data_IF_978844207571
#
_entry.id   IF_978844207571
#
_cell.length_a   1.000
_cell.length_b   1.000
_cell.length_c   1.000
_cell.angle_alpha   90.00
_cell.angle_beta   90.00
_cell.angle_gamma   90.00
#
_symmetry.space_group_name_H-M   'P 1'
#
loop_
_entity.id
_entity.type
_entity.pdbx_description
1 polymer ?
#
# COMPACT_ATOMS: atom_id res chain seq x y z
N UNK A 1 43.70 8.07 39.55
CA UNK A 1 42.40 8.36 38.65
C UNK A 1 41.07 9.35 39.44
N UNK A 2 40.60 10.04 38.49
CA UNK A 2 39.92 11.31 38.65
C UNK A 2 40.17 12.65 37.43
N UNK A 3 40.78 11.70 36.21
CA UNK A 3 40.67 13.64 35.49
C UNK A 3 40.02 12.84 34.17
N UNK A 4 39.28 11.97 34.05
CA UNK A 4 38.65 11.84 32.49
C UNK A 4 37.15 12.24 32.72
N UNK A 5 36.42 11.59 34.01
CA UNK A 5 35.16 12.07 34.12
C UNK A 5 34.20 13.07 34.34
N UNK A 6 35.44 14.65 34.47
CA UNK A 6 35.14 15.56 34.75
C UNK A 6 35.06 16.01 33.42
N UNK A 7 35.62 15.80 32.30
CA UNK A 7 35.49 16.26 30.89
C UNK A 7 34.38 15.86 30.10
N UNK A 8 33.86 14.84 30.46
CA UNK A 8 32.91 14.23 29.77
C UNK A 8 31.60 14.91 30.40
N UNK A 9 31.71 14.59 31.82
CA UNK A 9 30.33 15.92 32.39
C UNK A 9 30.06 17.16 31.83
N UNK A 10 31.56 17.89 31.61
CA UNK A 10 31.56 19.15 31.04
C UNK A 10 30.89 19.16 29.66
N UNK A 11 31.24 18.16 28.63
CA UNK A 11 30.52 18.06 27.68
C UNK A 11 28.90 18.07 27.57
N UNK A 12 28.19 16.62 28.18
CA UNK A 12 27.34 16.55 28.23
C UNK A 12 26.39 17.72 28.66
N UNK A 13 27.22 18.89 29.83
CA UNK A 13 25.97 19.98 30.07
C UNK A 13 26.62 21.17 29.26
N UNK A 14 27.61 20.65 28.04
CA UNK A 14 27.52 21.63 26.94
C UNK A 14 25.89 21.78 26.00
N UNK A 15 26.10 20.19 25.63
CA UNK A 15 25.22 19.86 24.68
C UNK A 15 23.38 19.81 25.21
N UNK A 16 23.59 19.53 26.57
CA UNK A 16 22.18 20.19 26.93
C UNK A 16 22.06 21.52 26.79
N UNK A 17 22.56 22.26 27.33
CA UNK A 17 22.81 23.43 26.90
C UNK A 17 22.28 24.47 25.74
N UNK A 18 23.16 23.66 24.69
CA UNK A 18 22.70 23.78 23.37
C UNK A 18 21.11 23.50 22.97
N UNK A 19 20.79 22.12 23.23
CA UNK A 19 19.72 21.42 23.24
C UNK A 19 18.58 22.62 23.68
N UNK A 20 18.71 22.78 24.73
CA UNK A 20 17.64 24.02 25.34
C UNK A 20 17.71 25.05 25.09
N UNK A 21 18.98 25.83 24.01
CA UNK A 21 19.03 27.35 23.37
C UNK A 21 18.21 26.30 21.78
N UNK A 22 17.88 25.91 21.24
CA UNK A 22 17.72 25.41 20.20
C UNK A 22 16.64 25.28 20.02
N UNK A 23 15.34 24.67 21.58
CA UNK A 23 14.06 24.10 22.09
C UNK A 23 13.72 25.74 22.02
N UNK A 24 14.44 26.68 22.59
CA UNK A 24 13.95 28.01 22.95
C UNK A 24 13.76 29.05 21.54
N UNK A 25 14.44 28.70 20.52
CA UNK A 25 14.72 29.60 19.25
C UNK A 25 13.35 28.92 18.42
N UNK A 26 13.45 27.37 18.52
CA UNK A 26 11.66 26.96 18.24
C UNK A 26 10.40 27.45 18.39
N UNK A 27 10.53 27.79 19.78
CA UNK A 27 8.96 28.11 20.13
C UNK A 27 8.94 30.06 20.11
N UNK A 28 10.20 30.57 19.64
CA UNK A 28 10.11 31.64 19.28
C UNK A 28 10.06 32.21 18.37
N UNK A 29 10.38 31.12 17.06
CA UNK A 29 10.13 31.24 15.46
C UNK A 29 8.30 30.77 15.11
N UNK A 30 7.90 29.95 16.31
CA UNK A 30 6.34 29.57 16.51
C UNK A 30 5.73 30.94 16.91
N UNK A 31 6.12 31.35 17.93
CA UNK A 31 5.10 33.15 18.56
C UNK A 31 4.59 34.00 17.64
N UNK A 32 6.04 34.10 16.60
CA UNK A 32 6.46 34.94 15.46
C UNK A 32 4.67 35.06 14.05
N UNK A 33 4.47 34.03 14.14
CA UNK A 33 3.75 33.30 12.81
C UNK A 33 2.30 33.64 13.22
N UNK A 34 1.81 34.14 14.37
CA UNK A 34 0.39 34.05 14.63
C UNK A 34 0.33 35.57 15.53
N UNK A 35 -0.01 36.66 14.19
CA UNK A 35 -0.43 37.88 14.93
C UNK A 35 -1.63 38.32 13.61
N UNK A 36 -2.86 38.51 14.39
CA UNK A 36 -3.81 38.40 13.32
C UNK A 36 -3.62 40.32 13.08
N UNK A 37 -4.66 40.49 11.62
CA UNK A 37 -4.72 41.69 11.38
C UNK A 37 -6.18 42.87 11.96
N UNK A 38 -5.94 43.81 12.64
CA UNK A 38 -6.87 44.73 13.27
C UNK A 38 -6.30 46.21 12.29
N UNK A 39 -7.46 46.65 11.68
CA UNK A 39 -9.13 46.95 11.83
C UNK A 39 -9.20 48.53 11.65
N UNK A 40 -10.53 48.91 10.45
CA UNK A 40 -10.56 50.06 10.57
C UNK A 40 -12.55 49.90 10.84
N UNK A 41 -12.82 50.56 12.05
CA UNK A 41 -14.30 49.94 12.50
C UNK A 41 -15.36 51.18 12.42
N UNK A 42 -16.50 51.20 12.90
CA UNK A 42 -17.30 51.82 13.53
C UNK A 42 -18.61 51.38 14.21
N UNK A 43 -18.77 52.09 15.71
CA UNK A 43 -19.26 51.77 16.85
C UNK A 43 -20.63 51.63 16.82
N UNK A 44 -21.45 50.88 17.63
CA UNK A 44 -22.32 51.17 18.44
C UNK A 44 -23.43 50.09 18.68
N UNK A 45 -22.72 49.19 19.95
CA UNK A 45 -23.52 49.95 21.46
C UNK A 45 -24.48 48.46 22.00
N UNK A 46 -24.84 48.18 23.10
CA UNK A 46 -26.05 47.96 23.76
C UNK A 46 -26.83 46.72 24.22
N UNK A 47 -26.06 45.66 25.19
CA UNK A 47 -26.78 44.92 26.33
C UNK A 47 -27.26 43.51 25.86
N UNK A 48 -27.21 42.36 26.21
CA UNK A 48 -27.66 41.99 27.54
C UNK A 48 -28.97 42.14 28.28
N UNK A 49 -29.72 41.43 28.62
CA UNK A 49 -29.77 39.91 29.45
C UNK A 49 -30.52 39.44 29.83
N UNK A 50 -31.08 38.32 30.13
CA UNK A 50 -31.90 37.70 31.42
C UNK A 50 -33.16 37.08 30.94
N UNK A 51 -33.22 35.78 31.64
CA UNK A 51 -34.56 34.85 31.73
C UNK A 51 -35.26 35.09 32.58
N UNK A 52 -36.70 34.85 32.76
CA UNK A 52 -37.39 33.19 33.55
C UNK A 52 -38.40 33.33 33.63
N UNK A 53 -39.82 32.62 33.84
CA UNK A 53 -40.67 31.91 34.32
C UNK A 53 -42.06 32.23 34.05
N UNK A 54 -42.83 31.81 33.11
CA UNK A 54 -43.78 30.72 33.88
C UNK A 54 -44.85 31.34 34.80
N UNK A 55 -46.10 30.97 33.88
CA UNK A 55 -47.16 30.88 34.25
C UNK A 55 -48.58 30.62 33.55
N UNK A 56 -49.40 29.65 33.86
CA UNK A 56 -50.74 28.83 33.11
C UNK A 56 -52.33 29.66 33.55
N UNK A 57 -52.85 29.75 32.16
CA UNK A 57 -53.82 29.51 32.62
C UNK A 57 -54.71 29.48 31.15
N UNK A 58 -55.68 28.69 30.92
CA UNK A 58 -56.82 28.48 29.63
C UNK A 58 -58.45 28.63 30.81
N UNK A 59 -59.75 28.28 30.10
CA UNK A 59 -60.05 28.81 28.73
C UNK A 59 -60.93 29.97 29.52
N UNK A 60 -62.42 30.73 28.79
CA UNK A 60 -63.22 29.96 28.35
C UNK A 60 -64.30 30.09 27.08
N UNK A 61 -64.40 29.39 26.21
CA UNK A 61 -65.93 29.62 25.19
C UNK A 61 -67.30 29.94 25.98
N UNK A 62 -68.34 29.93 25.73
CA UNK A 62 -68.92 29.81 23.67
C UNK A 62 -69.83 31.33 23.70
N UNK A 63 -69.99 31.62 22.42
CA UNK A 63 -71.58 31.98 22.34
C UNK A 63 -71.71 31.67 20.53
N UNK A 64 -72.89 31.30 19.84
CA UNK A 64 -73.17 31.07 18.48
C UNK A 64 -74.22 32.27 18.42
N UNK A 65 -74.13 32.75 17.47
CA UNK A 65 -75.08 33.70 16.55
C UNK A 65 -74.83 33.35 14.65
N UNK A 66 -75.75 32.51 13.97
CA UNK A 66 -76.52 32.97 12.71
C UNK A 66 -75.53 33.36 11.70
N UNK A 67 -75.70 33.19 10.53
CA UNK A 67 -75.11 33.44 9.01
C UNK A 67 -75.96 34.35 8.35
N UNK A 68 -75.61 35.30 7.21
CA UNK A 68 -76.11 34.60 6.26
C UNK A 68 -75.08 34.66 4.99
N UNK A 69 -75.64 33.63 3.88
CA UNK A 69 -75.18 33.30 3.08
C UNK A 69 -74.64 34.39 1.85
N UNK A 70 -73.85 34.50 1.16
CA UNK A 70 -72.90 34.94 0.29
C UNK A 70 -71.69 34.13 -1.26
N UNK A 71 -72.86 34.04 -2.10
CA UNK A 71 -72.36 33.57 -3.38
C UNK A 71 -70.78 33.29 -3.23
N UNK A 72 -70.40 32.31 -3.44
CA UNK A 72 -69.07 32.21 -4.44
C UNK A 72 -68.47 32.31 -5.43
N UNK A 73 -68.28 33.35 -5.91
CA UNK A 73 -67.70 33.47 -7.32
C UNK A 73 -66.92 32.41 -7.85
N UNK A 74 -67.13 31.78 -8.82
CA UNK A 74 -66.14 30.50 -8.81
C UNK A 74 -64.93 31.36 -10.10
N UNK A 75 -63.80 30.47 -9.52
CA UNK A 75 -62.48 30.99 -10.30
C UNK A 75 -62.67 31.10 -11.77
N UNK A 76 -63.21 30.41 -12.69
CA UNK A 76 -63.60 30.87 -14.00
C UNK A 76 -63.89 32.01 -14.26
N UNK A 77 -64.97 32.68 -13.61
CA UNK A 77 -65.80 33.79 -14.13
C UNK A 77 -64.72 34.94 -13.90
N UNK A 78 -63.59 35.14 -12.75
CA UNK A 78 -62.75 36.18 -12.23
C UNK A 78 -61.36 35.90 -13.67
N UNK A 79 -61.36 34.55 -14.04
CA UNK A 79 -60.38 34.30 -14.96
C UNK A 79 -61.16 35.18 -16.47
N UNK A 80 -62.50 34.67 -16.66
CA UNK A 80 -62.58 34.95 -17.88
C UNK A 80 -63.06 37.23 -18.06
N UNK A 81 -63.47 37.34 -17.17
CA UNK A 81 -63.26 38.59 -16.48
C UNK A 81 -61.57 39.71 -16.46
N UNK A 82 -60.90 38.96 -16.18
CA UNK A 82 -59.17 39.36 -16.36
C UNK A 82 -58.54 39.34 -17.68
N UNK A 83 -59.53 37.75 -18.92
CA UNK A 83 -59.06 37.62 -20.16
C UNK A 83 -59.54 39.10 -20.82
N UNK A 84 -60.75 39.30 -20.70
CA UNK A 84 -61.70 40.66 -21.46
C UNK A 84 -60.75 41.46 -21.02
N UNK A 85 -60.82 42.07 -19.98
CA UNK A 85 -60.22 43.34 -19.53
C UNK A 85 -58.92 43.72 -20.60
N UNK A 86 -58.24 42.48 -20.25
CA UNK A 86 -56.85 42.29 -21.22
C UNK A 86 -57.03 42.46 -22.75
N UNK A 87 -57.92 41.83 -23.34
CA UNK A 87 -58.31 42.03 -24.61
C UNK A 87 -59.10 43.22 -25.37
N UNK A 88 -59.53 43.98 -24.31
CA UNK A 88 -59.94 45.54 -24.45
C UNK A 88 -59.05 46.46 -24.16
N UNK A 89 -57.93 46.23 -23.16
CA UNK A 89 -56.84 47.18 -23.55
C UNK A 89 -55.91 47.16 -24.82
N UNK A 90 -55.74 45.98 -25.25
CA UNK A 90 -54.63 45.09 -26.35
C UNK A 90 -55.47 45.25 -27.54
N UNK A 91 -56.35 45.91 -27.69
CA UNK A 91 -57.48 45.37 -29.55
C UNK A 91 -57.65 44.71 -30.19
N UNK A 92 -57.11 43.18 -29.04
CA UNK A 92 -57.47 41.96 -29.11
C UNK A 92 -58.25 40.81 -29.07
N UNK A 93 -59.05 40.18 -29.76
CA UNK A 93 -60.13 39.51 -29.39
C UNK A 93 -60.38 38.37 -28.35
N UNK A 94 -60.98 38.16 -27.25
CA UNK A 94 -60.46 37.18 -25.99
C UNK A 94 -59.71 36.18 -26.15
N UNK A 95 -60.26 35.23 -27.21
CA UNK A 95 -59.56 34.15 -28.23
C UNK A 95 -58.32 33.94 -28.29
N UNK A 96 -57.25 35.14 -28.70
CA UNK A 96 -56.29 35.29 -28.99
C UNK A 96 -55.44 36.02 -27.77
N UNK A 97 -56.19 36.28 -26.85
CA UNK A 97 -55.60 36.19 -25.09
C UNK A 97 -55.29 35.06 -25.18
N UNK A 98 -56.39 34.05 -24.81
CA UNK A 98 -56.34 33.58 -24.50
C UNK A 98 -55.06 32.08 -25.20
N UNK A 99 -54.84 32.29 -26.07
CA UNK A 99 -54.28 31.72 -27.35
C UNK A 99 -52.62 32.18 -26.82
N UNK A 100 -52.24 33.51 -26.37
CA UNK A 100 -51.47 33.96 -26.21
C UNK A 100 -50.41 33.18 -24.66
N UNK A 101 -52.30 33.39 -23.65
CA UNK A 101 -51.37 32.79 -22.21
C UNK A 101 -51.46 31.26 -22.48
N UNK A 102 -51.83 30.68 -23.38
CA UNK A 102 -51.67 29.24 -23.19
C UNK A 102 -50.06 28.75 -24.14
N UNK A 103 -49.90 29.82 -25.13
CA UNK A 103 -48.43 29.78 -25.76
C UNK A 103 -47.17 30.21 -24.73
N UNK A 104 -47.69 31.08 -23.87
CA UNK A 104 -46.78 31.36 -22.36
C UNK A 104 -46.51 30.44 -21.62
N UNK A 105 -48.13 29.24 -21.20
CA UNK A 105 -47.67 28.54 -20.35
C UNK A 105 -46.23 27.34 -21.03
N UNK A 106 -47.23 26.96 -22.36
CA UNK A 106 -45.99 25.78 -23.25
C UNK A 106 -44.63 26.52 -23.35
N UNK A 107 -44.53 27.44 -23.31
CA UNK A 107 -43.05 27.86 -23.32
C UNK A 107 -42.44 28.00 -22.03
N UNK A 108 -43.45 28.73 -20.57
CA UNK A 108 -42.74 28.05 -19.06
C UNK A 108 -42.36 26.69 -18.84
N UNK A 109 -43.82 25.84 -19.30
CA UNK A 109 -43.55 24.78 -19.19
C UNK A 109 -41.99 23.44 -20.00
N UNK A 110 -42.48 24.18 -21.15
CA UNK A 110 -41.06 24.12 -21.82
C UNK A 110 -39.45 23.85 -21.56
N UNK A 111 -39.77 25.62 -20.92
CA UNK A 111 -38.38 25.95 -20.22
C UNK A 111 -38.07 25.42 -18.45
N UNK A 112 -39.33 24.79 -18.23
CA UNK A 112 -39.02 24.12 -17.11
C UNK A 112 -38.56 22.55 -16.99
N UNK A 113 -39.31 21.76 -18.10
CA UNK A 113 -38.90 20.67 -19.05
C UNK A 113 -37.64 20.87 -19.80
N UNK A 114 -37.05 21.32 -19.99
CA UNK A 114 -35.69 22.13 -20.40
C UNK A 114 -34.77 21.94 -19.37
N UNK A 115 -35.00 22.67 -18.24
CA UNK A 115 -34.34 23.10 -17.05
C UNK A 115 -33.83 21.92 -16.19
N UNK A 116 -35.31 20.84 -15.90
CA UNK A 116 -35.25 19.83 -15.40
C UNK A 116 -34.20 18.70 -16.05
N UNK A 117 -34.81 18.72 -17.92
CA UNK A 117 -33.86 17.91 -18.65
C UNK A 117 -32.30 18.51 -18.49
N UNK A 118 -32.24 19.20 -18.07
CA UNK A 118 -30.50 19.72 -18.30
C UNK A 118 -29.84 19.52 -16.71
N UNK A 119 -30.58 19.33 -15.92
CA UNK A 119 -30.41 19.32 -14.30
C UNK A 119 -30.51 17.52 -14.16
N UNK A 120 -31.34 17.07 -15.29
CA UNK A 120 -30.98 15.53 -15.08
C UNK A 120 -30.03 15.06 -16.41
N UNK A 121 -29.98 15.57 -17.67
CA UNK A 121 -28.65 15.66 -18.51
C UNK A 121 -27.30 15.65 -17.89
N UNK A 122 -27.21 16.64 -17.08
CA UNK A 122 -25.97 16.37 -15.76
C UNK A 122 -25.83 15.25 -15.01
N UNK A 123 -26.98 14.64 -14.95
CA UNK A 123 -27.31 13.28 -14.04
C UNK A 123 -26.99 12.12 -14.75
N UNK A 124 -27.20 12.15 -16.07
CA UNK A 124 -27.10 10.93 -17.04
C UNK A 124 -26.71 11.22 -18.33
N UNK A 125 -25.40 10.88 -18.77
CA UNK A 125 -24.67 10.22 -20.00
C UNK A 125 -25.06 9.26 -19.61
N UNK A 126 -25.56 8.36 -20.34
CA UNK A 126 -25.46 7.12 -20.67
C UNK A 126 -26.40 5.71 -20.05
N UNK A 127 -27.53 5.74 -19.72
CA UNK A 127 -27.89 4.19 -20.09
C UNK A 127 -29.15 4.05 -20.95
N UNK A 128 -29.60 3.26 -21.57
CA UNK A 128 -30.08 2.97 -22.84
C UNK A 128 -29.95 1.16 -23.39
N UNK A 129 -29.84 0.55 -22.69
CA UNK A 129 -30.48 -1.11 -23.50
C UNK A 129 -30.75 -1.76 -22.13
N UNK A 130 -32.15 -2.11 -21.90
CA UNK A 130 -32.91 -2.68 -21.37
C UNK A 130 -32.63 -4.15 -21.66
N UNK A 131 -32.38 -4.75 -20.20
CA UNK A 131 -32.40 -6.24 -20.40
C UNK A 131 -32.10 -7.00 -18.73
N UNK A 132 -33.52 -7.22 -17.92
CA UNK A 132 -33.21 -7.62 -16.52
C UNK A 132 -32.69 -6.66 -15.06
N UNK A 133 -33.51 -6.44 -14.33
CA UNK A 133 -32.96 -5.76 -12.90
C UNK A 133 -32.31 -7.01 -12.28
N UNK A 134 -30.78 -7.09 -12.86
CA UNK A 134 -30.19 -8.27 -12.07
C UNK A 134 -29.47 -7.01 -10.19
N UNK A 135 -30.71 -8.02 -9.39
CA UNK A 135 -30.08 -7.44 -8.29
C UNK A 135 -27.71 -8.24 -8.15
N UNK A 136 -27.20 -7.17 -8.17
CA UNK A 136 -25.92 -8.12 -7.77
C UNK A 136 -26.06 -8.84 -6.99
N UNK A 137 -26.49 -9.91 -6.73
CA UNK A 137 -26.57 -10.76 -5.80
C UNK A 137 -25.08 -11.15 -5.33
N UNK A 138 -25.00 -10.60 -3.80
CA UNK A 138 -24.03 -10.77 -3.36
C UNK A 138 -23.24 -12.31 -3.05
N UNK A 139 -24.29 -13.05 -3.29
CA UNK A 139 -23.74 -14.42 -3.70
C UNK A 139 -22.81 -14.65 -5.18
N UNK A 140 -23.31 -13.74 -6.38
CA UNK A 140 -22.23 -13.46 -6.85
C UNK A 140 -20.76 -13.58 -7.50
N UNK A 141 -20.92 -11.92 -6.30
CA UNK A 141 -19.80 -12.09 -6.06
C UNK A 141 -18.47 -13.15 -5.40
N UNK A 142 -19.40 -13.30 -4.51
CA UNK A 142 -18.58 -14.43 -3.49
C UNK A 142 -18.52 -15.62 -4.65
N UNK A 143 -19.18 -16.09 -5.18
CA UNK A 143 -18.92 -17.39 -5.98
C UNK A 143 -17.96 -16.81 -6.92
N UNK A 144 -17.84 -15.40 -7.23
CA UNK A 144 -16.34 -15.21 -8.36
C UNK A 144 -15.72 -15.63 -7.61
N UNK A 145 -15.21 -14.74 -6.01
CA UNK A 145 -14.04 -15.02 -5.10
C UNK A 145 -14.07 -16.41 -4.84
N UNK A 146 -14.87 -17.10 -4.73
CA UNK A 146 -14.72 -18.72 -4.29
C UNK A 146 -14.03 -19.02 -5.59
N UNK A 147 -14.46 -18.66 -6.99
CA UNK A 147 -13.99 -19.74 -8.26
C UNK A 147 -12.78 -19.15 -8.34
N UNK A 148 -12.28 -18.04 -8.03
CA UNK A 148 -10.56 -17.64 -8.00
C UNK A 148 -10.21 -18.63 -6.97
N UNK A 149 -9.95 -18.67 -5.46
CA UNK A 149 -9.83 -18.87 -4.37
C UNK A 149 -9.67 -20.60 -4.99
N UNK A 150 -10.75 -21.71 -5.90
CA UNK A 150 -10.44 -23.13 -5.83
C UNK A 150 -9.47 -23.16 -7.36
N UNK A 151 -9.02 -21.95 -7.83
CA UNK A 151 -8.68 -21.85 -8.89
C UNK A 151 -6.87 -22.01 -8.10
N UNK A 152 -6.52 -21.35 -7.09
CA UNK A 152 -4.93 -21.12 -6.77
C UNK A 152 -5.25 -22.79 -5.66
N UNK A 153 -5.98 -23.30 -5.46
CA UNK A 153 -5.64 -24.81 -4.49
C UNK A 153 -6.32 -26.04 -4.88
N UNK A 154 -6.34 -27.15 -5.47
CA UNK A 154 -6.99 -28.30 -5.77
C UNK A 154 -6.85 -29.00 -4.29
N UNK A 155 -5.74 -28.42 -3.62
CA UNK A 155 -5.17 -29.70 -2.47
C UNK A 155 -5.32 -29.49 -1.24
N UNK A 156 -5.96 -28.43 -0.38
CA UNK A 156 -6.26 -28.32 1.03
C UNK A 156 -7.35 -28.67 1.82
N UNK A 157 -8.02 -29.28 1.22
CA UNK A 157 -9.69 -29.90 2.09
C UNK A 157 -9.43 -31.01 2.62
N UNK A 158 -7.95 -32.20 2.02
CA UNK A 158 -8.20 -33.60 2.38
C UNK A 158 -7.26 -33.94 3.64
N UNK A 159 -6.34 -32.59 3.76
CA UNK A 159 -5.67 -32.40 5.73
C UNK A 159 -6.68 -32.28 6.70
N UNK A 160 -7.88 -31.73 7.00
CA UNK A 160 -9.00 -31.30 7.81
C UNK A 160 -9.10 -32.59 8.33
N UNK A 161 -9.14 -33.56 8.36
CA UNK A 161 -9.75 -34.66 9.20
C UNK A 161 -8.70 -35.63 9.91
N UNK A 162 -7.64 -35.32 10.00
CA UNK A 162 -6.40 -35.27 10.78
C UNK A 162 -6.00 -34.78 11.87
N UNK A 163 -6.20 -33.52 12.35
CA UNK A 163 -6.02 -32.55 13.62
C UNK A 163 -6.93 -32.24 14.33
N UNK A 164 -7.51 -33.33 14.67
CA UNK A 164 -8.19 -33.36 16.21
C UNK A 164 -7.36 -34.41 17.01
N UNK A 165 -6.66 -34.12 18.34
CA UNK A 165 -5.91 -34.59 19.00
C UNK A 165 -4.13 -34.01 18.97
N UNK A 166 -3.98 -33.41 19.15
CA UNK A 166 -2.42 -33.23 20.13
C UNK A 166 -2.22 -31.93 20.96
N UNK A 167 -2.31 -32.49 21.94
CA UNK A 167 -2.27 -31.29 23.54
C UNK A 167 -1.12 -30.25 23.09
N UNK A 168 -1.78 -29.20 23.97
CA UNK A 168 -0.60 -27.97 24.09
C UNK A 168 0.54 -28.02 24.40
N UNK A 169 2.02 -27.85 23.91
CA UNK A 169 3.05 -27.13 24.58
C UNK A 169 3.81 -25.97 23.41
N UNK A 170 4.04 -24.95 24.51
CA UNK A 170 3.96 -24.12 24.70
C UNK A 170 6.04 -23.78 23.88
N UNK A 171 5.71 -23.66 22.74
CA UNK A 171 6.67 -24.07 22.04
C UNK A 171 7.26 -21.89 21.82
N UNK A 172 8.55 -21.77 22.42
CA UNK A 172 9.44 -20.81 21.96
C UNK A 172 9.91 -20.92 20.73
N UNK A 173 9.80 -19.76 20.20
CA UNK A 173 10.35 -19.79 18.90
C UNK A 173 12.07 -20.23 18.73
N UNK A 174 12.21 -21.62 18.53
CA UNK A 174 13.79 -21.88 18.58
C UNK A 174 14.12 -20.95 16.64
N UNK A 175 14.81 -20.51 17.01
CA UNK A 175 15.83 -19.99 16.15
C UNK A 175 16.13 -21.21 14.77
N UNK A 176 15.62 -21.44 13.76
CA UNK A 176 16.04 -22.54 13.02
C UNK A 176 17.57 -22.74 12.42
N UNK A 177 17.88 -23.61 13.11
CA UNK A 177 19.82 -23.45 12.89
C UNK A 177 19.82 -24.31 11.25
N UNK A 178 20.46 -23.30 10.83
CA UNK A 178 21.32 -23.62 9.33
C UNK A 178 21.62 -24.23 8.92
N UNK A 179 22.34 -24.87 10.20
CA UNK A 179 23.71 -25.77 10.15
C UNK A 179 25.34 -24.76 9.87
N UNK A 180 26.48 -25.56 9.95
CA UNK A 180 27.82 -24.15 9.72
C UNK A 180 28.34 -25.22 8.95
N UNK A 181 29.34 -23.98 8.52
CA UNK A 181 29.99 -24.62 7.56
C UNK A 181 31.90 -24.39 7.91
N UNK A 182 32.53 -25.13 7.67
CA UNK A 182 34.37 -25.06 7.42
C UNK A 182 34.65 -24.94 7.04
N UNK A 183 36.01 -23.92 6.60
CA UNK A 183 36.27 -23.34 5.52
C UNK A 183 38.24 -23.07 6.03
N UNK A 184 38.61 -23.22 5.09
CA UNK A 184 40.10 -22.90 5.47
C UNK A 184 40.65 -21.66 3.91
N UNK A 185 41.61 -20.63 4.79
CA UNK A 185 41.80 -19.59 3.75
C UNK A 185 43.14 -19.32 3.98
N UNK A 186 44.34 -19.27 2.65
CA UNK A 186 45.23 -19.24 2.86
C UNK A 186 45.80 -18.10 1.87
N UNK A 187 46.45 -17.14 1.84
CA UNK A 187 47.10 -16.15 1.03
C UNK A 187 48.72 -16.18 0.79
N UNK A 188 48.71 -16.64 -0.80
CA UNK A 188 49.90 -16.27 -1.12
C UNK A 188 50.81 -15.15 -1.45
N UNK A 189 51.67 -14.65 -0.81
CA UNK A 189 51.86 -13.50 -1.18
C UNK A 189 53.64 -12.79 -2.15
N UNK A 190 53.39 -14.24 -3.05
CA UNK A 190 53.94 -14.45 -4.27
C UNK A 190 53.60 -14.40 -5.10
N UNK A 191 52.52 -14.83 -5.13
CA UNK A 191 51.41 -15.00 -6.50
C UNK A 191 50.26 -14.43 -6.84
N UNK A 192 50.14 -13.35 -5.53
CA UNK A 192 48.75 -12.86 -5.26
C UNK A 192 47.80 -13.59 -5.20
N UNK A 193 47.58 -14.45 -4.84
CA UNK A 193 46.64 -15.55 -4.65
C UNK A 193 45.88 -16.13 -3.57
N UNK A 194 44.42 -15.91 -3.14
CA UNK A 194 43.98 -16.21 -2.24
C UNK A 194 43.13 -17.96 -2.24
N UNK A 195 44.00 -18.81 -1.89
CA UNK A 195 43.57 -20.41 -1.56
C UNK A 195 42.20 -20.35 -0.91
N UNK A 196 40.71 -20.51 -1.22
CA UNK A 196 39.79 -20.73 -0.19
C UNK A 196 39.68 -22.43 -0.70
N UNK A 197 39.65 -22.55 0.86
CA UNK A 197 39.66 -24.34 1.22
C UNK A 197 37.58 -24.94 1.40
N UNK A 198 36.85 -25.21 0.95
CA UNK A 198 35.79 -25.02 1.80
C UNK A 198 35.97 -27.19 1.97
N UNK A 199 36.02 -27.02 3.10
CA UNK A 199 36.17 -28.61 4.14
C UNK A 199 34.99 -29.82 4.38
N UNK A 200 33.93 -28.77 4.59
CA UNK A 200 33.11 -29.48 5.28
C UNK A 200 31.63 -28.70 5.56
N UNK A 201 30.37 -29.80 5.61
CA UNK A 201 29.11 -28.57 6.58
C UNK A 201 28.62 -29.44 7.41
N UNK A 202 28.30 -28.92 8.43
CA UNK A 202 27.08 -29.97 9.34
C UNK A 202 25.69 -29.57 9.54
N UNK A 203 25.21 -30.06 9.89
CA UNK A 203 23.65 -29.76 10.68
C UNK A 203 22.61 -29.00 9.78
N UNK A 204 23.17 -29.21 8.02
CA UNK A 204 22.12 -28.65 7.28
C UNK A 204 20.61 -29.36 7.34
N UNK A 205 20.19 -28.31 6.93
CA UNK A 205 18.17 -28.30 6.88
C UNK A 205 18.18 -29.50 6.16
N UNK A 206 16.78 -30.34 6.17
CA UNK A 206 16.70 -31.57 5.03
C UNK A 206 15.62 -30.20 4.45
N UNK A 207 15.76 -30.29 3.09
CA UNK A 207 14.66 -29.55 2.34
C UNK A 207 13.79 -30.67 1.16
N UNK A 208 14.54 -31.48 0.74
CA UNK A 208 13.84 -32.67 -0.13
C UNK A 208 13.35 -33.59 0.87
N UNK A 209 11.98 -33.93 -0.03
CA UNK A 209 10.94 -34.97 0.49
C UNK A 209 11.76 -36.04 1.08
N UNK A 210 12.39 -36.47 1.04
CA UNK A 210 13.10 -37.53 1.48
C UNK A 210 13.85 -37.46 2.41
N UNK A 211 14.17 -36.13 3.51
CA UNK A 211 14.23 -35.70 4.25
C UNK A 211 16.09 -35.80 4.40
N UNK A 212 17.08 -35.58 3.39
CA UNK A 212 17.98 -35.19 2.87
C UNK A 212 18.08 -33.60 2.39
N UNK A 213 19.22 -33.31 1.48
CA UNK A 213 19.47 -32.59 0.76
C UNK A 213 20.36 -32.85 -0.11
N UNK A 214 20.73 -32.66 -1.47
CA UNK A 214 21.55 -32.18 -2.32
C UNK A 214 22.69 -31.07 -2.48
N UNK A 215 23.65 -30.99 -0.99
CA UNK A 215 24.28 -29.60 -1.02
C UNK A 215 25.51 -29.76 -1.80
N UNK A 216 25.94 -27.92 -2.15
CA UNK A 216 26.57 -27.63 -2.68
C UNK A 216 27.18 -25.98 -2.52
N UNK A 217 28.26 -25.64 -2.62
CA UNK A 217 28.73 -24.05 -2.15
C UNK A 217 29.26 -23.72 -3.12
N UNK A 218 28.68 -22.57 -3.14
CA UNK A 218 29.21 -21.09 -4.50
C UNK A 218 30.16 -20.27 -3.37
N UNK A 219 31.46 -20.07 -4.36
CA UNK A 219 32.55 -19.10 -3.46
C UNK A 219 32.50 -17.87 -4.36
N UNK A 220 31.90 -16.92 -4.09
CA UNK A 220 32.59 -15.81 -4.65
C UNK A 220 33.04 -14.25 -3.88
N UNK A 221 34.01 -13.68 -4.40
CA UNK A 221 34.26 -11.95 -3.68
C UNK A 221 33.58 -11.10 -3.87
N UNK A 222 32.81 -10.45 -2.84
CA UNK A 222 32.39 -9.09 -3.01
C UNK A 222 33.17 -7.84 -3.16
N UNK A 223 32.84 -7.05 -3.99
CA UNK A 223 32.27 -6.45 -4.95
C UNK A 223 31.42 -7.47 -6.56
N UNK A 224 32.88 -8.01 -6.33
CA UNK A 224 32.64 -8.63 -8.18
C UNK A 224 31.86 -10.26 -7.77
N UNK A 225 30.80 -9.91 -7.94
CA UNK A 225 29.58 -11.19 -8.65
C UNK A 225 30.26 -11.92 -9.94
N UNK A 226 31.31 -11.36 -10.76
CA UNK A 226 31.50 -11.95 -11.88
C UNK A 226 32.10 -13.66 -11.96
N UNK A 227 33.13 -13.84 -10.92
CA UNK A 227 34.23 -14.88 -10.56
C UNK A 227 33.50 -15.88 -9.73
N UNK A 228 32.74 -16.58 -9.95
CA UNK A 228 32.11 -17.56 -9.39
C UNK A 228 32.80 -18.99 -9.71
N UNK A 229 33.35 -19.55 -7.99
CA UNK A 229 33.24 -21.23 -7.95
C UNK A 229 32.57 -22.21 -7.11
N UNK A 230 32.23 -23.50 -7.91
CA UNK A 230 30.93 -24.28 -6.87
C UNK A 230 31.90 -25.26 -7.03
N UNK A 231 31.32 -26.05 -5.63
CA UNK A 231 32.19 -27.22 -5.70
C UNK A 231 31.26 -28.82 -6.09
N UNK A 232 31.76 -29.62 -6.21
CA UNK A 232 30.53 -30.68 -6.82
C UNK A 232 29.13 -30.70 -5.34
N UNK A 233 28.28 -30.96 -6.17
CA UNK A 233 27.03 -31.93 -5.49
C UNK A 233 27.34 -33.08 -4.82
N UNK A 234 27.27 -32.84 -3.47
CA UNK A 234 26.51 -34.02 -3.02
C UNK A 234 25.43 -34.80 -2.55
N UNK A 235 25.06 -35.80 -2.72
CA UNK A 235 23.54 -36.10 -2.41
C UNK A 235 23.50 -36.90 -1.57
N UNK A 236 22.29 -36.72 -0.83
CA UNK A 236 21.35 -37.14 -0.05
C UNK A 236 22.38 -37.16 1.19
N UNK A 237 22.77 -35.79 1.83
CA UNK A 237 23.51 -35.69 3.01
C UNK A 237 23.40 -34.55 3.59
N UNK A 238 23.41 -34.18 4.60
CA UNK A 238 23.31 -33.33 5.78
C UNK A 238 24.34 -32.71 6.21
N UNK A 239 25.80 -33.86 6.00
CA UNK A 239 26.72 -33.24 6.81
C UNK A 239 28.07 -33.65 5.28
N UNK A 240 27.68 -32.51 4.43
CA UNK A 240 28.54 -32.94 3.10
C UNK A 240 29.74 -32.83 3.64
N UNK A 241 30.92 -33.42 2.96
CA UNK A 241 32.33 -33.31 3.37
C UNK A 241 32.86 -32.45 1.21
N UNK A 242 33.34 -31.38 1.06
CA UNK A 242 33.47 -30.95 0.03
C UNK A 242 35.00 -31.58 -0.35
N UNK A 243 36.15 -30.83 0.86
CA UNK A 243 37.50 -30.74 0.12
C UNK A 243 38.09 -30.09 -0.89
N UNK A 244 37.44 -28.97 -1.55
CA UNK A 244 37.47 -28.34 -2.72
C UNK A 244 38.57 -26.91 -2.71
N UNK A 245 39.42 -27.09 -3.44
CA UNK A 245 40.39 -25.45 -3.08
C UNK A 245 40.10 -24.73 -4.51
N UNK A 246 39.56 -23.43 -4.15
CA UNK A 246 39.34 -22.97 -5.03
C UNK A 246 40.46 -21.34 -5.16
N UNK A 247 41.00 -20.55 -6.38
CA UNK A 247 42.43 -20.03 -6.21
C UNK A 247 41.36 -18.51 -6.65
N UNK A 248 41.29 -17.49 -5.70
CA UNK A 248 41.46 -15.91 -6.17
C UNK A 248 42.72 -15.53 -6.36
N UNK A 249 42.63 -15.58 -7.87
CA UNK A 249 43.94 -14.25 -7.97
C UNK A 249 43.77 -12.78 -7.67
N UNK A 250 43.91 -12.07 -6.58
CA UNK A 250 43.69 -10.54 -6.59
C UNK A 250 44.56 -10.62 -5.49
N UNK A 251 45.39 -9.15 -6.18
CA UNK A 251 46.57 -8.64 -5.23
C UNK A 251 45.72 -8.49 -3.79
N UNK A 252 46.78 -8.08 -2.82
CA UNK A 252 46.31 -7.97 -1.33
C UNK A 252 45.44 -6.87 -1.04
N UNK A 253 46.42 -5.52 -1.45
CA UNK A 253 45.33 -4.00 -1.38
C UNK A 253 44.46 -4.38 -2.00
N UNK A 254 43.50 -4.76 -2.35
CA UNK A 254 42.26 -4.89 -2.98
C UNK A 254 41.39 -5.79 -1.91
N UNK A 255 42.04 -6.77 -1.42
CA UNK A 255 41.45 -7.85 -0.37
C UNK A 255 40.55 -7.43 0.54
N UNK A 256 41.45 -6.34 0.77
CA UNK A 256 40.82 -5.35 2.64
C UNK A 256 39.51 -4.96 2.24
N UNK A 257 39.45 -4.47 0.79
CA UNK A 257 37.96 -3.87 0.85
C UNK A 257 37.32 -5.37 0.35
N UNK A 258 36.95 -6.10 0.19
CA UNK A 258 36.76 -7.52 -0.44
C UNK A 258 35.65 -7.91 0.83
N UNK A 259 34.83 -8.90 0.36
CA UNK A 259 34.34 -9.93 1.17
C UNK A 259 34.07 -11.43 0.57
N UNK A 260 34.33 -12.58 1.45
CA UNK A 260 34.16 -13.33 0.81
C UNK A 260 32.79 -13.89 1.04
N UNK A 261 32.59 -14.56 0.19
CA UNK A 261 31.25 -15.31 0.66
C UNK A 261 30.69 -16.73 0.07
N UNK A 262 30.30 -17.77 1.09
CA UNK A 262 30.14 -18.90 0.86
C UNK A 262 28.58 -19.37 0.72
N UNK A 263 27.85 -19.53 -0.36
CA UNK A 263 26.77 -19.65 -0.46
C UNK A 263 26.33 -20.88 -0.47
N UNK A 264 25.72 -21.93 0.25
CA UNK A 264 25.24 -22.98 0.56
C UNK A 264 23.91 -23.49 -0.18
N UNK A 265 23.98 -24.27 -1.60
CA UNK A 265 22.49 -24.29 -2.02
C UNK A 265 22.29 -25.79 -2.11
N UNK A 266 20.62 -26.17 -2.14
CA UNK A 266 20.48 -27.09 -2.15
C UNK A 266 20.42 -27.90 -4.11
N UNK A 267 20.69 -28.86 -4.15
CA UNK A 267 20.72 -28.78 -5.71
C UNK A 267 19.52 -29.65 -6.20
N UNK A 268 18.47 -29.14 -6.57
CA UNK A 268 17.21 -29.99 -7.60
C UNK A 268 17.01 -30.05 -8.78
N UNK A 269 16.86 -31.10 -9.38
CA UNK A 269 16.62 -31.74 -10.77
C UNK A 269 15.92 -31.29 -11.27
N UNK A 270 14.52 -30.91 -10.85
CA UNK A 270 13.47 -30.39 -11.39
C UNK A 270 12.86 -28.98 -10.91
N UNK A 271 13.11 -28.47 -10.36
CA UNK A 271 13.40 -26.61 -9.45
C UNK A 271 14.28 -26.22 -9.48
N UNK A 272 14.00 -25.14 -9.16
CA UNK A 272 14.85 -23.96 -8.84
C UNK A 272 15.79 -24.70 -7.51
N UNK A 273 16.78 -24.08 -8.05
CA UNK A 273 17.98 -24.38 -6.47
C UNK A 273 17.78 -23.97 -5.37
N UNK A 274 17.80 -24.38 -4.20
CA UNK A 274 17.16 -23.89 -2.57
C UNK A 274 18.35 -23.28 -2.27
N UNK A 275 18.72 -21.91 -1.86
CA UNK A 275 20.19 -21.52 -0.97
C UNK A 275 19.45 -21.95 0.42
N UNK A 276 20.34 -22.33 1.15
CA UNK A 276 20.77 -23.35 2.70
C UNK A 276 20.88 -21.78 3.08
N UNK A 277 21.89 -21.62 2.85
CA UNK A 277 22.50 -20.42 4.10
C UNK A 277 24.17 -19.77 3.42
N UNK A 278 24.41 -18.85 3.97
CA UNK A 278 25.18 -17.69 3.61
C UNK A 278 26.35 -17.81 4.56
N UNK A 279 27.57 -17.61 4.42
CA UNK A 279 28.69 -17.03 5.34
C UNK A 279 29.40 -16.32 4.68
N UNK A 280 29.31 -14.72 5.52
CA UNK A 280 30.34 -14.05 4.76
C UNK A 280 31.16 -13.76 5.60
N UNK A 281 32.77 -13.62 5.10
CA UNK A 281 34.11 -13.46 5.67
C UNK A 281 34.73 -11.91 5.04
N UNK A 282 34.40 -11.09 6.00
CA UNK A 282 34.72 -9.38 5.42
C UNK A 282 36.52 -9.81 5.79
N UNK A 283 37.11 -10.13 4.47
CA UNK A 283 38.59 -9.82 4.70
C UNK A 283 39.47 -9.47 5.32
N UNK A 284 38.74 -7.65 5.30
CA UNK A 284 39.25 -6.56 6.36
C UNK A 284 39.71 -7.21 7.96
N UNK A 285 39.13 -8.26 8.32
CA UNK A 285 38.87 -8.70 9.65
C UNK A 285 39.72 -10.13 9.93
N UNK A 286 40.31 -10.48 8.75
CA UNK A 286 40.96 -12.27 8.84
C UNK A 286 42.30 -11.47 8.32
N UNK A 287 43.42 -12.14 9.51
CA UNK A 287 44.92 -11.95 9.46
C UNK A 287 45.56 -12.71 8.40
N UNK A 288 45.40 -12.26 7.00
CA UNK A 288 45.73 -13.14 5.75
C UNK A 288 47.05 -14.03 5.57
N UNK A 289 47.42 -13.36 7.11
CA UNK A 289 49.61 -13.51 6.93
C UNK A 289 49.77 -15.25 7.42
N UNK A 290 48.18 -15.78 8.24
CA UNK A 290 48.38 -17.11 8.59
C UNK A 290 47.15 -18.05 8.09
N UNK A 291 47.62 -19.65 7.82
CA UNK A 291 46.29 -20.05 7.66
C UNK A 291 45.22 -19.95 8.32
N UNK A 292 44.36 -20.04 7.98
CA UNK A 292 42.71 -20.03 8.94
C UNK A 292 41.84 -20.91 8.50
N UNK A 293 41.64 -21.36 9.41
CA UNK A 293 40.54 -22.64 9.59
C UNK A 293 39.98 -22.36 10.45
N UNK A 294 38.41 -22.19 10.25
CA UNK A 294 37.49 -22.09 11.45
C UNK A 294 36.16 -22.74 11.11
N UNK A 295 35.21 -22.49 11.94
CA UNK A 295 33.87 -23.29 11.35
C UNK A 295 32.85 -21.66 11.55
N UNK A 296 32.04 -21.68 11.11
CA UNK A 296 31.13 -20.54 10.66
C UNK A 296 29.76 -21.24 11.01
N UNK A 297 28.77 -20.74 11.68
CA UNK A 297 26.92 -20.84 11.34
C UNK A 297 26.85 -20.01 10.49
N UNK A 298 25.90 -20.85 9.84
CA UNK A 298 25.09 -20.07 8.52
C UNK A 298 23.91 -19.03 8.73
N UNK A 299 24.15 -18.48 8.24
CA UNK A 299 22.68 -17.25 8.35
C UNK A 299 22.14 -17.39 6.83
N UNK A 300 20.94 -16.86 7.57
CA UNK A 300 19.54 -17.34 6.84
C UNK A 300 19.87 -16.16 5.55
N UNK A 301 19.72 -16.17 4.41
CA UNK A 301 19.95 -15.32 3.32
C UNK A 301 18.63 -14.27 2.98
N UNK A 302 17.53 -14.84 3.89
CA UNK A 302 16.46 -14.35 4.28
C UNK A 302 16.61 -13.40 5.34
N UNK A 303 17.35 -13.38 6.14
CA UNK A 303 17.43 -12.31 7.41
C UNK A 303 18.02 -11.17 7.16
N UNK A 304 19.32 -11.27 6.71
CA UNK A 304 20.24 -10.06 6.70
C UNK A 304 21.34 -10.09 5.50
N UNK A 305 21.58 -11.42 4.54
CA UNK A 305 22.27 -11.22 3.59
C UNK A 305 22.08 -10.75 2.26
N UNK A 306 21.06 -10.95 1.92
CA UNK A 306 19.99 -10.89 1.00
C UNK A 306 19.19 -10.13 0.22
N UNK A 307 19.22 -8.81 1.13
CA UNK A 307 18.85 -7.45 1.18
C UNK A 307 19.41 -6.82 -0.31
N UNK A 308 20.38 -6.94 -1.31
CA UNK A 308 20.64 -6.48 -2.37
C UNK A 308 19.85 -6.56 -3.46
N UNK A 309 18.86 -7.62 -3.20
CA UNK A 309 18.09 -8.54 -4.02
C UNK A 309 16.66 -8.33 -4.33
N UNK A 310 16.30 -7.94 -2.73
CA UNK A 310 14.79 -7.72 -1.83
C UNK A 310 14.45 -6.40 -1.97
N UNK A 311 13.33 -6.35 -2.98
CA UNK A 311 12.83 -4.97 -2.97
C UNK A 311 12.15 -4.32 -2.10
N UNK A 312 11.95 -4.99 -1.31
CA UNK A 312 11.11 -4.74 0.18
C UNK A 312 9.75 -5.71 -0.01
N UNK A 313 8.96 -5.54 1.40
CA UNK A 313 7.65 -5.79 1.23
C UNK A 313 6.32 -4.43 1.22
N UNK A 314 5.18 -4.61 1.45
CA UNK A 314 4.18 -3.41 1.17
C UNK A 314 2.73 -4.45 1.70
N UNK A 315 2.28 -3.73 3.29
CA UNK A 315 1.04 -4.49 3.36
C UNK A 315 -0.20 -3.07 2.86
N UNK A 316 -0.98 -3.29 2.55
CA UNK A 316 -2.28 -2.81 1.93
C UNK A 316 -3.73 -3.42 2.43
N UNK A 317 -4.41 -2.78 2.78
CA UNK A 317 -5.85 -3.66 2.86
C UNK A 317 -6.86 -3.35 1.52
N UNK A 318 -7.18 -4.30 1.11
CA UNK A 318 -8.87 -4.30 0.20
C UNK A 318 -9.97 -3.90 0.44
N UNK A 319 -10.71 -3.50 0.19
CA UNK A 319 -12.49 -3.78 0.30
C UNK A 319 -12.93 -3.62 -0.66
N UNK A 320 -14.18 -4.43 -1.21
CA UNK A 320 -14.85 -3.91 -2.65
C UNK A 320 -16.32 -3.86 -1.44
N UNK A 321 -17.45 -3.19 -2.09
CA UNK A 321 -18.35 -2.63 -1.96
C UNK A 321 -19.27 -2.89 -3.49
N UNK A 322 -19.82 -3.96 -3.46
CA UNK A 322 -20.46 -3.94 -5.20
C UNK A 322 -21.31 -3.18 -5.86
N UNK A 323 -22.83 -3.29 -4.58
CA UNK A 323 -23.84 -2.35 -4.68
C UNK A 323 -23.37 -1.18 -5.03
N UNK A 324 -22.08 -0.21 -4.82
CA UNK A 324 -21.68 1.11 -4.54
C UNK A 324 -20.89 1.12 -5.50
N UNK A 325 -20.42 0.33 -6.71
CA UNK A 325 -19.16 0.21 -7.34
C UNK A 325 -17.76 0.59 -6.55
N UNK A 326 -17.76 0.58 -5.36
CA UNK A 326 -16.43 1.53 -4.65
C UNK A 326 -15.47 0.37 -4.50
N UNK A 327 -14.04 0.35 -4.58
CA UNK A 327 -12.80 -0.13 -4.03
C UNK A 327 -12.33 0.60 -3.40
N UNK A 328 -11.69 0.54 -1.92
CA UNK A 328 -11.02 1.39 -0.89
C UNK A 328 -9.40 0.55 -1.04
N UNK A 329 -8.83 1.24 -1.36
CA UNK A 329 -7.35 0.61 -0.74
C UNK A 329 -6.37 1.68 0.49
N UNK A 330 -6.17 0.41 1.02
CA UNK A 330 -5.91 1.40 2.83
C UNK A 330 -4.34 1.14 2.74
N UNK A 331 -3.41 2.06 2.44
CA UNK A 331 -2.21 1.42 2.28
C UNK A 331 -1.49 1.70 3.81
N UNK A 332 -1.29 0.46 4.58
CA UNK A 332 -0.65 0.79 5.87
C UNK A 332 0.59 1.08 6.18
N UNK A 333 1.66 0.08 5.60
CA UNK A 333 3.39 0.04 5.62
C UNK A 333 3.88 -0.36 5.00
N UNK A 334 5.32 0.06 4.90
CA UNK A 334 5.90 -1.13 3.99
C UNK A 334 7.39 -1.47 5.01
N UNK A 335 7.65 -2.91 4.43
CA UNK A 335 9.12 -2.77 5.28
C UNK A 335 10.23 -3.41 4.84
N UNK A 336 11.64 -3.18 4.85
CA UNK A 336 12.86 -3.75 4.28
C UNK A 336 12.86 -2.83 2.57
N UNK A 337 12.29 -1.91 2.68
CA UNK A 337 12.77 -1.40 1.23
C UNK A 337 14.28 -1.07 1.16
N UNK A 338 14.03 -1.51 -0.68
CA UNK A 338 15.91 -1.24 -0.78
C UNK A 338 16.05 0.34 -0.88
N UNK A 339 17.34 0.47 -0.38
CA UNK A 339 17.68 1.70 0.06
C UNK A 339 18.22 2.44 -1.85
N UNK A 340 18.30 3.38 -2.14
CA UNK A 340 18.02 3.96 -3.51
C UNK A 340 19.37 5.09 -3.13
N UNK A 341 19.14 5.60 -2.28
CA UNK A 341 20.11 7.25 -1.82
C UNK A 341 21.33 6.76 -1.85
N UNK A 342 22.47 7.78 -2.38
CA UNK A 342 23.90 7.68 -2.06
C UNK A 342 24.12 8.37 -1.01
N UNK A 343 24.22 7.84 0.34
CA UNK A 343 24.56 8.31 1.76
C UNK A 343 23.65 8.67 2.51
N UNK A 344 21.78 8.17 1.79
CA UNK A 344 20.71 8.22 2.61
C UNK A 344 20.48 7.15 3.18
N UNK A 345 19.02 6.93 3.35
CA UNK A 345 17.95 5.39 3.46
C UNK A 345 17.53 5.84 1.85
N UNK A 346 16.38 6.10 2.28
CA UNK A 346 15.27 6.27 0.95
C UNK A 346 13.81 7.65 1.56
N UNK A 347 13.50 7.93 0.39
CA UNK A 347 12.42 8.61 0.81
C UNK A 347 10.97 8.16 -0.10
N UNK A 348 10.42 7.04 0.33
CA UNK A 348 9.50 6.37 -0.27
C UNK A 348 7.76 7.08 -0.37
N UNK A 349 7.04 6.97 -0.91
CA UNK A 349 6.10 7.42 -1.22
C UNK A 349 5.33 5.54 -2.40
N UNK A 350 3.90 5.90 -2.08
CA UNK A 350 3.65 4.98 -2.68
C UNK A 350 2.42 5.26 -4.33
N UNK A 351 2.51 4.88 -5.22
CA UNK A 351 1.26 5.19 -6.34
C UNK A 351 0.84 4.38 -6.02
N UNK A 352 -0.43 4.64 -7.05
CA UNK A 352 -1.78 3.79 -7.14
C UNK A 352 -2.17 3.55 -7.82
N UNK A 353 -2.21 3.26 -8.90
CA UNK A 353 -2.84 3.33 -10.32
C UNK A 353 -3.87 1.93 -10.87
N UNK A 354 -4.95 2.52 -11.07
CA UNK A 354 -6.25 1.52 -11.38
C UNK A 354 -5.79 1.64 -13.16
N UNK A 355 -5.77 0.08 -13.63
CA UNK A 355 -5.74 -0.21 -15.26
C UNK A 355 -6.91 -0.69 -15.24
N UNK A 356 -6.91 -0.72 -16.87
CA UNK A 356 -8.23 -1.24 -17.77
C UNK A 356 -7.96 -1.44 -18.86
N UNK A 357 -7.92 -2.80 -18.94
CA UNK A 357 -6.84 -3.49 -20.41
C UNK A 357 -5.91 -2.41 -21.27
N UNK A 358 -4.77 -2.59 -20.63
CA UNK A 358 -3.58 -1.73 -20.60
C UNK A 358 -3.52 -0.08 -20.12
N UNK A 359 -4.76 0.36 -20.38
CA UNK A 359 -4.82 1.82 -20.10
C UNK A 359 -4.60 2.15 -18.65
N UNK A 360 -4.09 3.51 -18.28
CA UNK A 360 -4.05 4.09 -16.74
C UNK A 360 -5.71 4.96 -16.96
N UNK A 361 -6.41 4.27 -15.81
CA UNK A 361 -7.78 4.87 -15.76
C UNK A 361 -7.57 6.19 -14.40
N UNK A 362 -7.37 6.10 -13.37
CA UNK A 362 -6.92 7.22 -12.00
C UNK A 362 -5.69 6.82 -11.23
N UNK A 363 -4.81 7.48 -10.84
CA UNK A 363 -3.78 7.70 -10.47
C UNK A 363 -3.92 8.40 -8.77
N UNK A 364 -3.54 7.97 -7.97
CA UNK A 364 -3.60 8.21 -6.46
C UNK A 364 -2.15 8.54 -5.99
N UNK A 365 -1.86 9.08 -4.75
CA UNK A 365 0.00 8.86 -4.58
C UNK A 365 -0.34 9.03 -2.61
N UNK A 366 0.41 8.28 -2.12
CA UNK A 366 0.46 8.72 -0.59
C UNK A 366 1.45 9.82 -0.45
N UNK A 367 1.22 10.48 0.80
CA UNK A 367 2.42 11.53 1.52
C UNK A 367 3.75 10.91 0.86
N UNK A 368 4.58 11.72 1.31
CA UNK A 368 6.43 10.77 0.91
C UNK A 368 6.92 10.78 2.59
N UNK A 369 7.17 9.88 3.28
CA UNK A 369 8.08 9.67 4.25
C UNK A 369 9.51 9.74 4.06
N UNK A 370 10.40 10.74 4.84
CA UNK A 370 11.50 10.82 4.58
C UNK A 370 12.66 9.95 5.22
N UNK A 371 13.53 9.50 5.14
CA UNK A 371 14.89 8.83 5.33
C UNK A 371 14.07 7.30 6.30
N UNK A 372 13.69 6.51 5.66
CA UNK A 372 13.51 5.49 6.12
C UNK A 372 13.37 4.23 4.95
N UNK A 373 13.49 3.06 5.28
CA UNK A 373 12.97 2.18 4.46
C UNK A 373 12.02 1.04 5.42
N UNK A 374 11.36 1.66 6.48
CA UNK A 374 9.76 1.00 7.22
C UNK A 374 8.79 1.95 7.54
N UNK A 375 8.36 2.41 6.30
CA UNK A 375 7.18 3.75 6.32
C UNK A 375 5.85 3.04 6.54
N UNK A 376 5.64 4.04 7.93
CA UNK A 376 3.96 3.49 7.99
C UNK A 376 3.19 5.34 6.88
N UNK A 377 2.27 4.68 6.54
CA UNK A 377 0.98 5.37 6.29
C UNK A 377 -0.32 5.64 6.43
N UNK A 378 -0.75 4.91 6.77
CA UNK A 378 -2.08 4.34 7.17
C UNK A 378 -3.59 5.09 6.48
N UNK A 379 -2.98 5.64 4.59
CA UNK A 379 -3.45 6.52 4.25
C UNK A 379 -5.05 5.41 2.81
N UNK A 380 -5.76 6.13 3.33
CA UNK A 380 -6.90 5.16 2.40
C UNK A 380 -7.43 5.99 0.87
N UNK A 381 -7.50 5.50 0.22
CA UNK A 381 -7.93 5.59 -1.16
C UNK A 381 -9.06 4.79 -1.97
N UNK A 382 -9.93 5.78 -2.21
CA UNK A 382 -11.49 5.25 -3.02
C UNK A 382 -11.70 5.00 -4.67
N UNK A 383 -11.52 4.21 -5.56
CA UNK A 383 -12.05 4.29 -6.48
C UNK A 383 -13.15 3.92 -7.13
N UNK A 384 -14.25 3.86 -7.89
CA UNK A 384 -15.21 4.17 -8.49
C UNK A 384 -14.45 3.01 -9.66
N UNK A 385 -15.46 1.49 -9.34
CA UNK A 385 -15.42 0.32 -9.93
C UNK A 385 -16.45 -0.57 -10.19
N UNK A 386 -17.24 -0.39 -11.39
CA UNK A 386 -18.72 -1.05 -11.13
C UNK A 386 -17.76 -2.10 -11.15
N UNK A 387 -18.97 -3.42 -11.08
CA UNK A 387 -19.07 -4.83 -10.88
C UNK A 387 -18.49 -5.75 -11.84
N UNK A 388 -19.22 -4.93 -13.02
CA UNK A 388 -18.83 -5.64 -14.53
C UNK A 388 -17.60 -5.47 -15.23
N UNK A 389 -17.30 -4.29 -14.21
CA UNK A 389 -15.52 -3.82 -14.84
C UNK A 389 -14.50 -5.15 -13.77
N UNK A 390 -14.89 -5.58 -12.50
CA UNK A 390 -14.04 -5.85 -11.88
C UNK A 390 -12.86 -6.63 -12.04
N UNK A 391 -13.33 -7.59 -13.24
CA UNK A 391 -12.90 -8.99 -13.83
C UNK A 391 -11.84 -8.36 -15.10
N UNK A 392 -11.84 -6.96 -14.88
CA UNK A 392 -11.30 -6.24 -16.47
C UNK A 392 -9.89 -5.49 -15.61
N UNK A 393 -10.06 -4.81 -14.42
CA UNK A 393 -9.45 -4.11 -13.67
C UNK A 393 -8.00 -4.37 -13.28
N UNK A 394 -7.15 -3.71 -13.21
CA UNK A 394 -5.54 -4.12 -12.38
C UNK A 394 -5.48 -3.14 -11.55
N UNK A 395 -4.91 -3.53 -9.98
CA UNK A 395 -4.39 -2.78 -9.62
C UNK A 395 -2.69 -2.79 -9.64
N UNK A 396 -2.68 -1.29 -9.61
CA UNK A 396 -1.03 -1.21 -10.14
C UNK A 396 -0.51 -0.74 -8.30
N UNK A 397 0.08 -0.84 -7.71
CA UNK A 397 0.91 -0.34 -6.34
C UNK A 397 2.13 -0.57 -6.74
N UNK A 398 2.99 0.91 -6.83
CA UNK A 398 4.60 0.75 -6.93
C UNK A 398 4.87 1.97 -5.35
N UNK A 399 5.84 1.59 -5.15
CA UNK A 399 6.55 2.13 -4.23
C UNK A 399 7.72 2.91 -5.34
N UNK A 400 7.72 4.16 -4.50
CA UNK A 400 9.06 4.30 -5.22
C UNK A 400 9.42 5.54 -4.43
N UNK A 401 11.37 6.06 -4.69
CA UNK A 401 11.79 7.01 -3.73
C UNK A 401 11.64 8.13 -4.42
N UNK A 402 11.54 9.21 -3.19
CA UNK A 402 11.29 10.45 -3.94
C UNK A 402 13.09 11.24 -3.66
N UNK A 403 12.95 11.49 -4.61
CA UNK A 403 14.51 12.35 -4.98
C UNK A 403 14.26 13.58 -5.01
N UNK A 404 14.76 14.92 -3.88
CA UNK A 404 14.59 16.30 -4.15
C UNK A 404 15.60 16.94 -5.86
N UNK A 405 16.44 16.00 -5.99
CA UNK A 405 16.98 16.52 -7.36
C UNK A 405 17.48 15.45 -7.83
N UNK A 406 16.77 15.46 -9.26
CA UNK A 406 16.27 14.23 -9.90
C UNK A 406 15.64 13.62 -10.50
N UNK A 407 15.35 11.96 -10.91
CA UNK A 407 13.89 11.54 -11.45
C UNK A 407 13.92 10.51 -10.20
N UNK A 408 12.50 10.76 -9.37
CA UNK A 408 11.90 9.57 -8.48
C UNK A 408 11.83 8.17 -8.86
N UNK A 409 12.79 7.42 -8.83
CA UNK A 409 13.05 6.35 -8.83
C UNK A 409 11.91 4.98 -8.25
N UNK A 410 11.48 3.86 -9.34
CA UNK A 410 10.61 3.03 -8.72
C UNK A 410 11.18 2.23 -7.91
N UNK A 411 11.15 1.98 -6.16
CA UNK A 411 11.46 0.57 -5.71
C UNK A 411 11.45 -0.45 -6.57
N UNK A 412 9.78 -0.67 -6.55
CA UNK A 412 8.96 -1.79 -7.04
C UNK A 412 7.66 -1.90 -7.23
N UNK A 413 6.99 -2.99 -7.63
CA UNK A 413 5.42 -2.94 -7.85
C UNK A 413 5.10 -4.21 -7.26
N UNK A 414 3.78 -4.14 -7.06
CA UNK A 414 2.70 -5.53 -7.27
C UNK A 414 1.64 -4.85 -8.39
N UNK A 415 1.31 -6.09 -8.82
CA UNK A 415 -0.26 -5.65 -9.47
C UNK A 415 -1.09 -7.06 -9.28
N UNK A 416 -2.52 -6.51 -8.69
CA UNK A 416 -3.30 -6.83 -8.77
C UNK A 416 -4.37 -7.09 -9.44
N UNK A 417 -5.02 -8.10 -9.28
CA UNK A 417 -6.29 -7.98 -10.41
C UNK A 417 -7.14 -9.44 -10.63
N UNK A 418 -7.97 -10.04 -11.41
CA UNK A 418 -8.25 -11.11 -11.77
C UNK A 418 -7.30 -12.00 -12.70
N UNK A 419 -6.09 -11.34 -13.66
CA UNK A 419 -4.89 -11.94 -14.37
C UNK A 419 -3.71 -11.84 -13.37
N UNK A 420 -3.96 -11.96 -12.43
CA UNK A 420 -2.46 -11.75 -11.61
C UNK A 420 -2.45 -13.05 -10.84
N UNK A 421 -1.35 -13.79 -10.50
CA UNK A 421 -0.91 -15.43 -9.88
C UNK A 421 -0.48 -15.17 -8.81
N UNK A 422 -0.54 -16.07 -7.61
CA UNK A 422 -0.17 -16.31 -6.46
C UNK A 422 -0.82 -15.34 -5.49
N UNK A 423 -0.16 -14.98 -4.49
CA UNK A 423 -0.42 -13.91 -3.36
C UNK A 423 -1.70 -13.02 -4.47
N UNK A 424 -1.01 -12.50 -4.84
CA UNK A 424 -1.93 -10.92 -5.53
C UNK A 424 -3.20 -11.49 -6.07
N UNK A 425 -3.44 -12.79 -6.57
CA UNK A 425 -4.58 -13.01 -7.42
C UNK A 425 -5.30 -13.58 -5.58
N UNK A 426 -4.48 -14.30 -4.89
CA UNK A 426 -5.63 -14.58 -3.33
C UNK A 426 -5.99 -13.56 -3.09
N UNK A 427 -5.05 -12.36 -3.02
CA UNK A 427 -5.55 -11.32 -2.24
C UNK A 427 -7.11 -10.44 -2.80
N UNK A 428 -7.01 -10.70 -4.14
CA UNK A 428 -7.95 -10.12 -4.84
C UNK A 428 -9.09 -10.82 -4.57
N UNK A 429 -9.09 -12.35 -5.18
CA UNK A 429 -9.86 -13.52 -4.80
C UNK A 429 -10.57 -13.05 -3.81
N UNK A 430 -9.86 -13.38 -2.01
CA UNK A 430 -10.76 -13.13 -1.13
C UNK A 430 -11.03 -11.29 -0.74
N UNK A 431 -10.90 -10.60 -1.45
CA UNK A 431 -11.41 -9.43 -1.26
C UNK A 431 -12.95 -9.02 -1.95
N UNK A 432 -12.95 -9.97 -2.99
CA UNK A 432 -14.53 -10.59 -3.99
C UNK A 432 -15.05 -11.71 -2.99
N UNK A 433 -14.92 -12.42 -2.05
CA UNK A 433 -15.27 -13.14 -1.83
C UNK A 433 -15.82 -12.81 -0.20
N UNK A 434 -15.47 -11.42 0.36
CA UNK A 434 -15.59 -10.60 1.77
C UNK A 434 -16.17 -9.93 1.30
N UNK A 435 -17.10 -9.27 0.77
CA UNK A 435 -17.92 -8.06 0.61
C UNK A 435 -17.68 -7.78 1.92
N UNK A 436 -17.51 -6.01 1.64
CA UNK A 436 -17.85 -5.03 2.19
C UNK A 436 -16.55 -5.04 3.45
N UNK A 437 -15.90 -6.32 3.85
CA UNK A 437 -14.93 -6.26 4.40
C UNK A 437 -13.44 -5.57 4.36
N UNK A 438 -13.29 -5.02 4.72
CA UNK A 438 -10.89 -5.03 4.57
C UNK A 438 -10.31 -6.15 5.09
N UNK A 439 -9.81 -6.93 3.54
CA UNK A 439 -8.89 -7.52 4.25
C UNK A 439 -7.67 -7.20 3.58
N UNK A 440 -6.37 -7.33 4.82
CA UNK A 440 -5.36 -6.77 4.87
C UNK A 440 -4.17 -7.83 4.51
N UNK A 441 -3.11 -7.69 3.65
CA UNK A 441 -1.92 -8.88 3.37
C UNK A 441 -1.00 -8.08 2.84
N UNK A 442 0.13 -8.76 3.19
CA UNK A 442 1.68 -8.61 3.19
C UNK A 442 1.85 -8.74 1.34
N UNK A 443 2.67 -8.03 0.53
CA UNK A 443 3.14 -8.39 -0.54
C UNK A 443 4.30 -8.21 -1.14
N UNK A 444 5.08 -8.88 -1.56
CA UNK A 444 6.73 -8.80 -1.65
C UNK A 444 6.86 -8.49 -2.77
N UNK A 445 7.46 -6.87 -2.81
CA UNK A 445 7.64 -5.60 -4.11
C UNK A 445 8.49 -6.78 -5.12
N UNK A 446 7.96 -6.75 -6.54
CA UNK A 446 8.84 -6.92 -8.01
C UNK A 446 9.27 -5.92 -8.47
N UNK A 447 10.15 -6.17 -9.51
CA UNK A 447 11.02 -5.70 -10.18
C UNK A 447 9.91 -4.31 -10.71
N UNK A 448 10.12 -2.88 -10.60
CA UNK A 448 8.78 -2.27 -11.73
C UNK A 448 9.33 -2.84 -13.36
N UNK A 449 8.55 -3.11 -14.21
CA UNK A 449 8.59 -3.70 -15.54
C UNK A 449 9.28 -2.29 -16.29
N UNK A 450 10.59 -2.18 -17.08
CA UNK A 450 10.74 -1.33 -17.50
C UNK A 450 9.24 -0.96 -18.94
N UNK A 451 8.53 -0.06 -18.30
CA UNK A 451 7.70 0.64 -18.65
C UNK A 451 8.27 1.60 -19.93
N UNK A 452 8.28 1.00 -20.99
CA UNK A 452 9.25 1.75 -22.23
C UNK A 452 8.24 3.01 -22.09
N UNK A 453 8.71 4.25 -22.26
CA UNK A 453 8.18 5.40 -22.84
C UNK A 453 7.61 5.00 -23.78
N UNK A 454 6.13 4.61 -24.16
CA UNK A 454 5.36 4.56 -25.20
C UNK A 454 4.78 6.40 -25.00
#
# INVERSE_FOLDING_TARGET
MAPREMYVNTLLRRFAREAESAKKESVEAESQKMAPAEETGKEAAVAASAAAAAEEAAPPEPKVEVAPESAGTNAKDLFMESVDFIGEKSGMASWMVIAIIIGVLIVVLGCLFFCIRRFFRKKRGKDAKKGGKGAIDIKSVQLLGNAYKEKVQPDMEELTEHAEEEEKDDKKEEAQKLGRLQYKLEFDFNSNNLAVTVIQAEELPALDMGGTSDPYVKCYLLPDKKKKFETKVHRKTLNPVFNETFNFKVPYADLVSKTLVFAIFDFDRFSKHDQIGEVKVPLCQVDLAQTIEEWKDLVSVEGEGGQENKLGDICFSLRYVPTAGKLTVVILEAKNLKKMDVGGLSDPYVKIAMMMNGKRLKKKKTSIKKCTLNPYYNESFTFEVPFEQIQKVNLVITVVDYDRIGTSEPIGKVVLGCNATGTELRHWSDMLASPRRPIAQWHTLKEPDDDKKD
#
